data_IF_707799904436
#
_entry.id   IF_707799904436
#
_cell.length_a   1.000
_cell.length_b   1.000
_cell.length_c   1.000
_cell.angle_alpha   90.00
_cell.angle_beta   90.00
_cell.angle_gamma   90.00
#
_symmetry.space_group_name_H-M   'P 1'
#
loop_
_entity.id
_entity.type
_entity.pdbx_description
1 polymer ?
#
# COMPACT_ATOMS: atom_id res chain seq x y z
N UNK A 1 -23.88 -33.04 9.93
CA UNK A 1 -25.10 -32.87 9.01
C UNK A 1 -25.32 -34.09 8.27
N UNK A 2 -25.72 -35.14 8.21
CA UNK A 2 -25.64 -36.01 7.23
C UNK A 2 -26.54 -35.87 6.33
N UNK A 3 -25.57 -35.10 4.72
CA UNK A 3 -26.38 -34.40 3.39
C UNK A 3 -27.00 -35.55 2.75
N UNK A 4 -26.75 -36.51 2.83
CA UNK A 4 -27.32 -38.22 2.18
C UNK A 4 -28.98 -37.65 2.38
N UNK A 5 -28.88 -37.48 3.43
CA UNK A 5 -31.15 -37.27 3.92
C UNK A 5 -31.38 -36.29 2.89
N UNK A 6 -32.82 -35.90 2.86
CA UNK A 6 -33.42 -35.09 2.74
C UNK A 6 -33.42 -33.70 3.78
N UNK A 7 -33.38 -34.08 5.12
CA UNK A 7 -33.48 -33.21 6.13
C UNK A 7 -32.16 -32.56 6.07
N UNK A 8 -31.06 -33.62 6.09
CA UNK A 8 -29.75 -32.81 6.09
C UNK A 8 -29.43 -31.84 4.94
N UNK A 9 -29.86 -32.21 3.74
CA UNK A 9 -29.93 -31.08 2.67
C UNK A 9 -30.31 -29.68 3.07
N UNK A 10 -31.86 -29.80 3.23
CA UNK A 10 -32.38 -28.64 3.75
C UNK A 10 -32.02 -28.54 4.99
N UNK A 11 -31.24 -28.75 5.91
CA UNK A 11 -30.33 -28.31 6.92
C UNK A 11 -28.99 -27.56 6.72
N UNK A 12 -27.87 -28.40 5.66
CA UNK A 12 -27.18 -27.65 5.27
C UNK A 12 -27.32 -26.52 4.27
N UNK A 13 -28.59 -26.08 3.29
CA UNK A 13 -28.50 -25.00 2.67
C UNK A 13 -29.03 -24.02 3.48
N UNK A 14 -29.89 -23.88 4.57
CA UNK A 14 -29.94 -22.96 5.28
C UNK A 14 -28.82 -22.51 5.94
N UNK A 15 -27.57 -23.61 6.34
CA UNK A 15 -26.28 -23.02 7.14
C UNK A 15 -25.87 -22.13 5.89
N UNK A 16 -25.59 -22.86 4.47
CA UNK A 16 -24.74 -22.27 3.43
C UNK A 16 -25.34 -20.90 2.46
N UNK A 17 -26.99 -20.88 3.39
CA UNK A 17 -27.16 -19.17 2.88
C UNK A 17 -26.78 -17.97 3.70
N UNK A 18 -26.75 -18.55 5.54
CA UNK A 18 -26.92 -17.58 6.23
C UNK A 18 -25.19 -17.31 6.31
N UNK A 19 -24.29 -18.21 6.08
CA UNK A 19 -23.12 -18.10 6.13
C UNK A 19 -22.60 -17.60 4.60
N UNK A 20 -23.38 -17.25 3.95
CA UNK A 20 -23.17 -15.83 2.65
C UNK A 20 -23.57 -14.76 2.38
N UNK A 21 -25.10 -14.88 3.34
CA UNK A 21 -25.14 -13.18 4.20
C UNK A 21 -24.06 -12.75 5.21
N UNK A 22 -23.72 -13.66 6.26
CA UNK A 22 -22.89 -12.91 7.32
C UNK A 22 -21.52 -12.57 6.58
N UNK A 23 -21.06 -13.12 5.56
CA UNK A 23 -19.94 -12.75 4.71
C UNK A 23 -20.19 -11.21 3.96
N UNK A 24 -21.04 -11.26 3.27
CA UNK A 24 -21.47 -10.10 2.64
C UNK A 24 -21.57 -8.94 3.97
N UNK A 25 -22.15 -9.23 5.18
CA UNK A 25 -22.42 -7.85 6.23
C UNK A 25 -21.29 -7.93 6.34
N UNK A 26 -20.37 -8.77 6.70
CA UNK A 26 -18.88 -8.39 7.34
C UNK A 26 -18.13 -7.38 6.26
N UNK A 27 -18.05 -7.87 4.57
CA UNK A 27 -17.78 -7.27 3.90
C UNK A 27 -18.19 -5.61 3.62
N UNK A 28 -19.83 -5.61 4.05
CA UNK A 28 -20.43 -4.34 4.16
C UNK A 28 -19.90 -3.11 4.71
N UNK A 29 -19.74 -4.11 5.65
CA UNK A 29 -19.05 -2.84 6.93
C UNK A 29 -17.61 -2.38 7.18
N UNK A 30 -16.82 -3.90 6.75
CA UNK A 30 -15.27 -3.33 6.20
C UNK A 30 -15.38 -2.02 5.71
N UNK A 31 -15.95 -2.49 4.25
CA UNK A 31 -16.00 -1.56 3.43
C UNK A 31 -16.35 0.31 3.64
N UNK A 32 -17.52 0.47 4.42
CA UNK A 32 -18.22 1.11 5.62
C UNK A 32 -16.99 2.39 6.64
N UNK A 33 -16.25 1.12 6.96
CA UNK A 33 -15.08 1.40 7.86
C UNK A 33 -14.04 1.76 7.31
N UNK A 34 -13.69 1.31 6.21
CA UNK A 34 -12.52 2.31 5.43
C UNK A 34 -12.58 3.11 4.65
N UNK A 35 -13.59 3.73 4.06
CA UNK A 35 -14.57 4.52 3.94
C UNK A 35 -14.41 6.30 5.12
N UNK A 36 -14.73 5.69 5.98
CA UNK A 36 -15.07 6.22 7.36
C UNK A 36 -13.36 6.89 7.71
N UNK A 37 -12.65 5.88 7.94
CA UNK A 37 -10.95 6.02 8.13
C UNK A 37 -10.87 6.78 7.07
N UNK A 38 -10.96 6.87 5.75
CA UNK A 38 -10.38 7.85 4.56
C UNK A 38 -10.42 9.30 5.08
N UNK A 39 -11.84 9.17 4.98
CA UNK A 39 -12.73 10.71 5.23
C UNK A 39 -11.77 11.12 7.03
N UNK A 40 -11.38 10.58 7.30
CA UNK A 40 -10.49 10.91 8.31
C UNK A 40 -9.39 10.86 8.37
N UNK A 41 -8.65 10.97 6.67
CA UNK A 41 -7.25 11.14 6.32
C UNK A 41 -6.47 10.12 6.38
N UNK A 42 -6.77 8.89 7.03
CA UNK A 42 -6.18 7.60 6.70
C UNK A 42 -6.44 7.04 5.11
N UNK A 43 -4.87 7.34 4.57
CA UNK A 43 -4.85 6.45 3.39
C UNK A 43 -4.77 4.99 3.28
N UNK A 44 -4.76 4.29 4.22
CA UNK A 44 -3.86 2.70 3.81
C UNK A 44 -2.99 2.54 3.29
N UNK A 45 -2.69 1.25 2.88
CA UNK A 45 -1.68 0.61 2.32
C UNK A 45 -0.44 0.29 2.80
N UNK A 46 1.01 -0.20 2.08
CA UNK A 46 2.02 -0.28 2.66
C UNK A 46 2.56 0.89 2.52
N UNK A 47 3.27 1.02 3.60
CA UNK A 47 4.12 2.52 3.70
C UNK A 47 5.05 3.01 2.81
N UNK A 48 5.14 4.11 2.32
CA UNK A 48 6.25 4.16 1.36
C UNK A 48 7.74 4.26 2.12
N UNK A 49 8.68 3.30 1.64
CA UNK A 49 10.45 3.86 2.09
C UNK A 49 10.88 4.48 1.78
N UNK A 50 10.57 5.31 0.75
CA UNK A 50 11.10 6.67 0.27
C UNK A 50 10.00 7.75 1.41
N UNK A 51 10.85 8.92 1.96
CA UNK A 51 10.24 9.80 2.55
C UNK A 51 10.53 11.16 1.83
N UNK A 52 9.61 12.14 2.40
CA UNK A 52 10.27 13.69 2.10
C UNK A 52 11.72 13.96 2.03
N UNK A 53 12.09 12.97 3.23
CA UNK A 53 13.96 13.56 3.92
C UNK A 53 14.65 12.85 3.10
N UNK A 54 14.39 11.62 2.89
CA UNK A 54 15.29 10.78 1.98
C UNK A 54 15.24 11.12 0.86
N UNK A 55 14.51 11.88 0.29
CA UNK A 55 14.05 12.28 -1.29
C UNK A 55 15.20 13.70 -1.22
N UNK A 56 14.95 14.49 -0.20
CA UNK A 56 15.61 16.17 -0.36
C UNK A 56 17.60 15.86 -0.03
N UNK A 57 17.51 14.33 0.81
CA UNK A 57 18.84 13.91 1.07
C UNK A 57 19.43 13.39 -0.69
N UNK A 58 18.52 12.53 -1.14
CA UNK A 58 18.92 11.69 -2.50
C UNK A 58 19.06 12.93 -3.43
N UNK A 59 18.19 13.72 -3.64
CA UNK A 59 18.88 15.04 -4.42
C UNK A 59 20.03 15.98 -4.29
N UNK A 60 20.08 16.00 -3.07
CA UNK A 60 21.64 16.83 -2.53
C UNK A 60 23.12 15.82 -3.31
N UNK A 61 22.47 14.36 -2.69
CA UNK A 61 24.10 13.38 -3.43
C UNK A 61 23.92 12.92 -4.66
N UNK A 62 22.67 12.86 -5.49
CA UNK A 62 22.81 12.47 -6.71
C UNK A 62 23.50 13.52 -7.72
N UNK A 63 23.39 14.51 -7.27
CA UNK A 63 23.78 16.11 -7.86
C UNK A 63 25.72 16.03 -7.74
N UNK A 64 26.42 15.16 -7.08
CA UNK A 64 27.66 14.89 -6.78
C UNK A 64 28.34 13.73 -7.83
N UNK A 65 29.08 14.47 -8.27
CA UNK A 65 30.08 13.64 -9.00
C UNK A 65 30.65 12.19 -8.52
N UNK A 66 30.93 12.83 -7.16
CA UNK A 66 31.38 11.14 -6.27
C UNK A 66 30.60 10.09 -5.71
N UNK A 67 29.02 10.57 -5.51
CA UNK A 67 28.31 9.75 -5.10
C UNK A 67 28.14 8.53 -6.24
N UNK A 68 28.20 6.85 -4.95
CA UNK A 68 28.19 6.07 -5.69
C UNK A 68 26.46 5.16 -5.60
N UNK A 69 26.13 5.03 -6.28
CA UNK A 69 24.41 4.86 -5.93
C UNK A 69 23.96 3.94 -5.06
N UNK A 70 24.71 2.71 -5.42
CA UNK A 70 24.92 1.43 -4.28
C UNK A 70 24.77 1.60 -3.09
N UNK A 71 25.78 2.65 -2.63
CA UNK A 71 25.98 3.18 -1.13
C UNK A 71 25.11 3.84 -0.85
N UNK A 72 24.58 4.98 -1.57
CA UNK A 72 23.14 5.91 -1.46
C UNK A 72 22.26 4.77 -1.32
N UNK A 73 21.47 4.13 -1.97
CA UNK A 73 20.87 2.89 -1.27
C UNK A 73 20.52 2.74 -0.13
N UNK A 74 21.98 1.70 -0.14
CA UNK A 74 22.10 1.12 1.62
C UNK A 74 21.22 2.08 2.53
N UNK A 75 22.14 2.79 2.51
CA UNK A 75 22.17 4.09 3.83
C UNK A 75 20.71 4.46 3.51
N UNK A 76 19.85 4.99 2.76
CA UNK A 76 18.77 5.37 2.49
C UNK A 76 18.02 4.18 3.00
N UNK A 77 17.93 2.59 2.72
CA UNK A 77 17.37 1.84 2.91
C UNK A 77 16.38 1.66 1.81
N UNK A 78 17.00 1.95 0.74
CA UNK A 78 15.94 2.00 -0.54
C UNK A 78 16.79 1.19 -1.53
N UNK A 79 15.70 0.64 -2.62
CA UNK A 79 16.23 0.08 -3.56
C UNK A 79 16.54 0.55 -4.85
N UNK A 80 17.42 0.57 -5.64
CA UNK A 80 18.18 1.81 -6.90
C UNK A 80 16.50 1.96 -7.63
N UNK A 81 15.85 0.61 -7.86
CA UNK A 81 14.68 1.28 -8.59
C UNK A 81 13.47 2.09 -8.05
N UNK A 82 13.36 1.87 -6.48
CA UNK A 82 13.05 3.06 -5.57
C UNK A 82 13.47 4.51 -5.59
N UNK A 83 15.11 4.54 -5.99
CA UNK A 83 15.17 5.53 -5.90
C UNK A 83 15.30 6.80 -7.21
N UNK A 84 15.17 5.66 -8.51
CA UNK A 84 15.18 6.37 -9.72
C UNK A 84 13.91 6.98 -10.25
N UNK A 85 12.52 5.45 -9.63
CA UNK A 85 11.69 6.39 -9.72
C UNK A 85 11.27 7.53 -9.31
N UNK A 86 11.93 8.26 -8.39
CA UNK A 86 11.60 9.41 -7.92
C UNK A 86 12.84 10.64 -8.36
N UNK A 87 13.96 10.35 -8.22
CA UNK A 87 14.58 11.37 -8.77
C UNK A 87 15.79 10.39 -10.17
N UNK A 88 16.02 11.39 -10.40
CA UNK A 88 17.21 11.27 -12.04
C UNK A 88 18.69 10.76 -11.51
N UNK A 89 19.36 10.57 -12.69
CA UNK A 89 20.57 10.11 -12.52
C UNK A 89 21.54 11.72 -12.05
N UNK A 90 20.78 12.50 -12.46
CA UNK A 90 21.36 14.14 -12.35
C UNK A 90 20.71 14.65 -11.16
N UNK A 91 20.22 14.47 -10.23
CA UNK A 91 19.26 14.88 -8.61
C UNK A 91 18.01 15.74 -9.50
N UNK A 92 17.22 15.48 -10.47
CA UNK A 92 16.42 16.20 -10.86
C UNK A 92 15.41 14.96 -10.09
N UNK A 93 14.16 15.77 -10.01
CA UNK A 93 12.91 15.48 -9.49
C UNK A 93 12.20 14.53 -10.72
N UNK A 94 11.64 13.49 -10.05
CA UNK A 94 10.71 12.91 -11.55
C UNK A 94 9.57 12.95 -10.56
N UNK A 95 8.14 12.94 -11.68
CA UNK A 95 6.63 13.15 -11.23
C UNK A 95 6.66 12.11 -9.88
N UNK A 96 6.62 10.93 -9.46
CA UNK A 96 6.25 10.33 -8.49
C UNK A 96 7.44 11.35 -7.10
N UNK A 97 8.48 11.45 -7.25
CA UNK A 97 9.07 12.54 -6.35
C UNK A 97 8.38 13.97 -6.06
N UNK A 98 8.17 14.46 -7.39
CA UNK A 98 7.31 15.59 -7.15
C UNK A 98 5.52 15.53 -6.12
N UNK A 99 4.81 13.92 -6.50
CA UNK A 99 3.78 13.77 -5.69
C UNK A 99 4.44 13.54 -4.84
N UNK A 100 5.27 13.27 -4.11
CA UNK A 100 5.73 13.02 -2.46
C UNK A 100 6.13 14.00 -1.53
N UNK A 101 6.82 14.92 -2.65
CA UNK A 101 6.61 16.44 -1.90
C UNK A 101 5.25 17.05 -1.58
N UNK A 102 4.57 17.07 -2.19
CA UNK A 102 3.33 17.58 -2.56
C UNK A 102 1.92 17.06 -1.41
N UNK A 103 2.78 16.03 -0.90
CA UNK A 103 1.57 14.78 0.15
C UNK A 103 2.11 15.43 1.09
N UNK A 104 2.78 16.29 1.52
CA UNK A 104 2.45 17.07 2.71
C UNK A 104 1.71 17.80 3.29
#
# INVERSE_FOLDING_TARGET
IDTTTAAGKLVFGIFAALAEFERELIAERTTAGLASARARGRNGGRPYKMTPVKLRLAMASMGQSETKVSTLCQELGITRQTLYRHISPVGQLRADGIKLLNRG
#
